data_IF_473797136627
#
_entry.id   IF_473797136627
#
_cell.length_a   1.000
_cell.length_b   1.000
_cell.length_c   1.000
_cell.angle_alpha   90.00
_cell.angle_beta   90.00
_cell.angle_gamma   90.00
#
_symmetry.space_group_name_H-M   'P 1'
#
loop_
_entity.id
_entity.type
_entity.pdbx_description
1 polymer ?
#
# COMPACT_ATOMS: atom_id res chain seq x y z
N UNK A 1 -23.87 -36.57 -9.70
CA UNK A 1 -24.23 -35.41 -9.68
C UNK A 1 -24.78 -34.57 -8.34
N UNK A 2 -24.62 -35.44 -7.55
CA UNK A 2 -24.53 -34.43 -5.62
C UNK A 2 -23.38 -34.20 -5.59
N UNK A 3 -22.31 -34.96 -5.39
CA UNK A 3 -20.71 -34.99 -5.38
C UNK A 3 -20.18 -33.99 -6.27
N UNK A 4 -20.43 -33.86 -7.28
CA UNK A 4 -19.49 -32.99 -7.85
C UNK A 4 -19.85 -31.42 -7.60
N UNK A 5 -21.10 -30.88 -7.32
CA UNK A 5 -21.39 -29.72 -7.06
C UNK A 5 -21.08 -29.58 -5.68
N UNK A 6 -21.42 -30.65 -4.84
CA UNK A 6 -20.72 -30.12 -3.25
C UNK A 6 -18.68 -29.71 -3.50
N UNK A 7 -18.21 -30.56 -4.31
CA UNK A 7 -16.73 -29.73 -4.69
C UNK A 7 -16.54 -28.50 -5.64
N UNK A 8 -17.65 -28.25 -6.46
CA UNK A 8 -17.61 -27.48 -6.71
C UNK A 8 -17.96 -26.29 -6.41
N UNK A 9 -19.00 -26.25 -4.92
CA UNK A 9 -18.87 -25.01 -4.51
C UNK A 9 -17.90 -24.81 -3.43
N UNK A 10 -17.75 -26.04 -2.79
CA UNK A 10 -16.54 -26.41 -1.75
C UNK A 10 -14.90 -24.88 -2.31
N UNK A 11 -15.11 -25.47 -3.84
CA UNK A 11 -13.73 -24.57 -4.79
C UNK A 11 -14.02 -23.29 -4.67
N UNK A 12 -15.70 -22.75 -5.05
CA UNK A 12 -15.67 -21.77 -5.01
C UNK A 12 -15.71 -20.80 -4.37
N UNK A 13 -16.21 -21.61 -2.87
CA UNK A 13 -16.06 -20.86 -1.69
C UNK A 13 -14.67 -20.48 -0.89
N UNK A 14 -13.64 -21.40 -1.46
CA UNK A 14 -12.14 -21.14 -1.13
C UNK A 14 -11.53 -19.68 -2.27
N UNK A 15 -12.21 -20.09 -3.32
CA UNK A 15 -11.85 -18.62 -3.94
C UNK A 15 -11.93 -18.01 -3.78
N UNK A 16 -13.24 -17.54 -3.15
CA UNK A 16 -13.91 -16.22 -2.68
C UNK A 16 -12.93 -15.49 -1.56
N UNK A 17 -13.11 -16.51 -0.88
CA UNK A 17 -12.21 -16.55 0.77
C UNK A 17 -10.71 -16.15 0.14
N UNK A 18 -9.57 -16.64 -0.43
CA UNK A 18 -8.66 -16.66 -1.31
C UNK A 18 -8.74 -14.94 -1.62
N UNK A 19 -9.61 -14.39 -2.74
CA UNK A 19 -9.57 -13.13 -3.41
C UNK A 19 -9.98 -12.17 -1.97
N UNK A 20 -10.58 -12.36 -0.83
CA UNK A 20 -10.90 -11.52 0.57
C UNK A 20 -9.27 -11.41 1.24
N UNK A 21 -8.84 -12.41 1.30
CA UNK A 21 -7.08 -12.36 1.48
C UNK A 21 -6.33 -11.90 0.86
N UNK A 22 -6.13 -11.69 -0.56
CA UNK A 22 -5.82 -11.07 -1.40
C UNK A 22 -5.60 -9.32 -1.61
N UNK A 23 -6.76 -9.39 -1.35
CA UNK A 23 -7.03 -7.83 -1.08
C UNK A 23 -6.89 -7.50 0.72
N UNK A 24 -6.94 -7.80 1.42
CA UNK A 24 -6.80 -7.81 2.87
C UNK A 24 -4.91 -7.41 3.11
N UNK A 25 -4.72 -8.48 2.08
CA UNK A 25 -2.99 -8.35 1.88
C UNK A 25 -2.25 -7.33 1.35
N UNK A 26 -3.10 -6.88 0.25
CA UNK A 26 -2.29 -5.52 -0.80
C UNK A 26 -2.81 -3.99 -0.08
N UNK A 27 -3.86 -4.09 1.11
CA UNK A 27 -4.27 -3.35 2.10
C UNK A 27 -3.00 -2.84 2.46
N UNK A 28 -3.38 -3.91 3.34
CA UNK A 28 -1.54 -3.88 4.71
C UNK A 28 -0.55 -3.55 4.36
N UNK A 29 0.07 -4.16 3.04
CA UNK A 29 1.47 -3.47 2.26
C UNK A 29 1.41 -2.06 1.76
N UNK A 30 -0.14 -1.71 0.92
CA UNK A 30 -0.13 -0.24 0.99
C UNK A 30 0.01 0.43 2.27
N UNK A 31 -0.45 0.20 3.73
CA UNK A 31 -0.26 0.83 4.67
C UNK A 31 0.59 1.11 5.14
N UNK A 32 1.47 -0.41 5.10
CA UNK A 32 3.32 -0.82 5.25
C UNK A 32 4.00 0.68 5.35
N UNK A 33 3.77 0.42 3.48
CA UNK A 33 4.64 1.15 2.58
C UNK A 33 4.06 2.74 2.93
N UNK A 34 2.97 3.21 2.87
CA UNK A 34 2.34 4.64 3.20
C UNK A 34 2.74 4.75 5.04
N UNK A 35 3.66 3.87 5.60
CA UNK A 35 4.03 3.85 7.49
C UNK A 35 5.35 4.67 7.30
N UNK A 36 5.95 4.04 6.38
CA UNK A 36 7.40 3.83 6.25
C UNK A 36 7.88 5.42 5.47
N UNK A 37 6.89 5.61 4.13
CA UNK A 37 7.19 6.77 3.66
C UNK A 37 7.30 7.97 4.35
N UNK A 38 6.05 7.81 5.25
CA UNK A 38 5.50 8.93 5.92
C UNK A 38 6.79 9.59 7.09
N UNK A 39 7.16 8.50 7.90
CA UNK A 39 8.21 8.37 8.99
C UNK A 39 9.49 8.96 7.63
N UNK A 40 9.93 8.68 6.74
CA UNK A 40 10.71 9.28 5.78
C UNK A 40 10.78 10.71 5.65
N UNK A 41 9.44 11.30 4.82
CA UNK A 41 9.41 12.31 5.09
C UNK A 41 9.31 13.23 6.21
N UNK A 42 9.25 12.99 7.05
CA UNK A 42 8.92 13.30 8.46
C UNK A 42 9.86 13.27 9.36
N UNK A 43 11.27 12.57 8.98
CA UNK A 43 12.97 13.11 9.06
C UNK A 43 13.43 13.60 8.53
N UNK A 44 12.55 13.77 6.97
CA UNK A 44 13.56 14.81 6.07
C UNK A 44 13.08 16.29 6.33
N UNK A 45 11.85 16.01 6.45
CA UNK A 45 10.96 17.76 7.02
C UNK A 45 11.39 18.38 8.22
N UNK A 46 12.26 17.10 9.55
CA UNK A 46 12.99 18.10 10.50
C UNK A 46 14.27 18.66 10.46
N UNK A 47 14.20 18.47 9.49
CA UNK A 47 15.76 19.55 8.63
C UNK A 47 15.20 20.66 8.20
N UNK A 48 15.83 21.87 8.67
CA UNK A 48 15.44 23.58 8.43
C UNK A 48 15.76 23.36 7.05
N UNK A 49 14.89 23.66 6.52
CA UNK A 49 14.86 24.22 4.71
C UNK A 49 16.42 25.00 4.29
N UNK A 50 17.20 25.81 5.47
CA UNK A 50 17.96 26.74 5.10
C UNK A 50 19.44 25.60 5.02
N UNK A 51 19.35 24.55 5.76
CA UNK A 51 20.55 23.53 5.84
C UNK A 51 20.20 22.51 4.89
N UNK A 52 18.75 22.57 3.97
CA UNK A 52 18.65 21.44 3.23
C UNK A 52 19.28 21.92 1.91
N UNK A 53 20.31 20.58 1.65
CA UNK A 53 20.92 20.29 -0.02
C UNK A 53 19.44 20.16 -1.20
N UNK A 54 20.17 20.59 -2.78
CA UNK A 54 18.78 20.81 -3.47
C UNK A 54 18.54 19.22 -3.85
N UNK A 55 20.00 18.37 -3.49
CA UNK A 55 19.07 16.50 -3.40
C UNK A 55 18.34 16.20 -2.24
N UNK A 56 18.32 17.00 -1.15
CA UNK A 56 17.26 16.73 -0.36
C UNK A 56 16.03 17.18 -0.11
N UNK A 57 15.60 18.28 -1.12
CA UNK A 57 14.60 19.19 -1.87
C UNK A 57 13.75 18.15 -2.74
N UNK A 58 14.59 17.35 -2.90
CA UNK A 58 14.20 16.86 -4.62
C UNK A 58 13.60 15.42 -4.53
N UNK A 59 14.77 14.84 -2.98
CA UNK A 59 13.90 13.71 -2.54
C UNK A 59 12.65 13.89 -1.24
N UNK A 60 12.25 15.13 -0.71
CA UNK A 60 11.53 15.38 -0.04
C UNK A 60 10.02 15.34 -1.09
N UNK A 61 10.22 15.62 -2.42
CA UNK A 61 9.11 16.06 -3.31
C UNK A 61 9.34 14.53 -4.30
N UNK A 62 9.92 14.10 -4.23
CA UNK A 62 9.70 13.02 -4.61
C UNK A 62 8.76 11.68 -3.92
N UNK A 63 9.46 11.88 -2.10
CA UNK A 63 8.38 11.00 -1.10
C UNK A 63 7.20 11.46 -1.16
N UNK A 64 6.79 12.41 -1.32
CA UNK A 64 5.87 13.84 -1.62
C UNK A 64 4.73 12.86 -2.82
N UNK A 65 5.31 12.92 -3.99
CA UNK A 65 4.48 12.25 -5.10
C UNK A 65 4.28 10.75 -4.83
N UNK A 66 5.18 9.71 -4.19
CA UNK A 66 5.17 8.70 -3.57
C UNK A 66 3.77 8.69 -2.77
N UNK A 67 3.56 9.68 -1.77
CA UNK A 67 2.87 9.38 -0.85
C UNK A 67 1.39 9.85 -1.36
N UNK A 68 1.28 10.37 -2.41
CA UNK A 68 0.32 10.71 -2.99
C UNK A 68 -0.26 9.40 -3.88
N UNK A 69 0.41 8.82 -4.88
CA UNK A 69 0.21 7.94 -5.59
C UNK A 69 -0.02 6.38 -4.70
N UNK A 70 0.45 6.53 -3.46
CA UNK A 70 -0.24 5.62 -2.69
C UNK A 70 -1.27 5.98 -1.93
N UNK A 71 -2.30 6.73 -1.75
CA UNK A 71 -3.32 7.66 -1.12
C UNK A 71 -4.43 7.34 -2.25
N UNK A 72 -3.97 7.86 -3.56
CA UNK A 72 -4.93 7.57 -4.76
C UNK A 72 -4.77 5.70 -5.14
N UNK A 73 -4.43 5.19 -4.61
CA UNK A 73 -4.48 3.42 -5.03
C UNK A 73 -5.01 2.92 -3.71
N UNK A 74 -5.46 3.12 -2.68
CA UNK A 74 -5.83 3.04 -1.62
C UNK A 74 -7.48 3.46 -1.92
N UNK A 75 -7.85 4.89 -2.54
CA UNK A 75 -8.98 5.15 -2.99
C UNK A 75 -9.70 4.44 -3.72
N UNK A 76 -8.95 3.84 -4.58
CA UNK A 76 -9.14 3.31 -6.03
C UNK A 76 -9.66 1.55 -5.20
#
# INVERSE_FOLDING_TARGET
>A
MSQWFTLVNKKNALLRRQMQLNLLEQENDLEKKYEMLNMELRAALSVEDWQKTEEQREKEALLLTELVAIVDKRNE
#
